data_IF_829482276937
#
_entry.id   IF_829482276937
#
_cell.length_a   1.000
_cell.length_b   1.000
_cell.length_c   1.000
_cell.angle_alpha   90.00
_cell.angle_beta   90.00
_cell.angle_gamma   90.00
#
_symmetry.space_group_name_H-M   'P 1'
#
loop_
_entity.id
_entity.type
_entity.pdbx_description
1 polymer ?
#
# COMPACT_ATOMS: atom_id res chain seq x y z
N UNK A 1 -2.11 -9.82 8.57
CA UNK A 1 -1.08 -10.25 8.99
C UNK A 1 0.09 -9.25 8.39
N UNK A 2 0.52 -8.80 7.07
CA UNK A 2 1.51 -8.48 6.80
C UNK A 2 1.37 -6.61 8.28
N UNK A 3 0.22 -5.73 7.52
CA UNK A 3 0.16 -4.66 8.13
C UNK A 3 0.43 -4.73 9.67
N UNK A 4 -0.15 -6.03 10.07
CA UNK A 4 0.12 -5.98 11.86
C UNK A 4 1.78 -5.88 12.21
N UNK A 5 2.43 -7.19 11.65
CA UNK A 5 3.46 -7.23 11.56
C UNK A 5 4.29 -5.90 11.21
N UNK A 6 4.53 -5.34 10.12
CA UNK A 6 4.65 -3.92 9.87
C UNK A 6 4.47 -2.79 10.77
N UNK A 7 3.59 -2.80 11.71
CA UNK A 7 3.25 -1.84 12.66
C UNK A 7 3.98 -2.38 13.69
N UNK A 8 3.72 -3.75 14.42
CA UNK A 8 4.96 -3.85 15.44
C UNK A 8 6.60 -3.78 14.46
N UNK A 9 7.14 -3.90 13.89
CA UNK A 9 8.34 -3.38 13.57
C UNK A 9 8.50 -1.58 13.36
N UNK A 10 7.74 -1.10 12.88
CA UNK A 10 7.45 0.27 12.70
C UNK A 10 7.58 0.75 14.21
N UNK A 11 6.91 0.57 15.35
CA UNK A 11 7.42 0.60 16.74
C UNK A 11 8.64 0.68 17.26
N UNK A 12 9.49 -0.39 17.17
CA UNK A 12 10.41 -0.89 17.20
C UNK A 12 11.25 0.23 17.00
N UNK A 13 11.26 0.80 15.86
CA UNK A 13 11.93 1.66 14.78
C UNK A 13 11.81 3.05 15.47
N UNK A 14 10.70 3.53 16.57
CA UNK A 14 10.17 4.72 17.14
C UNK A 14 8.96 5.20 15.53
N UNK A 15 8.72 4.98 15.09
CA UNK A 15 7.91 5.23 14.07
C UNK A 15 6.23 5.40 14.99
N UNK A 16 5.55 6.36 14.46
CA UNK A 16 4.22 6.96 14.88
C UNK A 16 3.50 6.58 13.97
N UNK A 17 2.70 5.38 14.00
CA UNK A 17 1.97 4.70 12.72
C UNK A 17 0.06 4.59 13.03
N UNK A 18 -0.14 4.73 11.88
CA UNK A 18 -1.79 5.04 11.47
C UNK A 18 -2.04 4.38 10.33
N UNK A 19 -3.12 3.88 10.24
CA UNK A 19 -3.73 2.27 9.12
C UNK A 19 -5.06 3.04 8.99
N UNK A 20 -4.91 3.20 6.99
CA UNK A 20 -5.98 3.05 6.33
C UNK A 20 -6.62 2.07 6.24
N UNK A 21 -8.38 2.06 6.85
CA UNK A 21 -8.73 0.83 6.56
C UNK A 21 -9.93 0.97 5.69
N UNK A 22 -9.78 0.27 4.44
CA UNK A 22 -10.86 0.02 3.52
C UNK A 22 -11.85 -0.09 3.87
N UNK A 23 -13.00 0.78 3.08
CA UNK A 23 -14.21 1.18 3.37
C UNK A 23 -15.13 0.92 2.67
N UNK A 24 -16.47 0.46 2.53
CA UNK A 24 -17.35 0.52 0.68
C UNK A 24 -18.05 1.80 1.09
N UNK A 25 -17.88 2.11 -0.27
CA UNK A 25 -19.35 3.07 -0.69
C UNK A 25 -20.46 3.14 0.15
N UNK A 26 -20.80 4.11 0.96
CA UNK A 26 -21.90 3.74 1.27
C UNK A 26 -22.63 5.19 2.14
N UNK A 27 -24.02 5.76 2.44
CA UNK A 27 -24.16 7.03 2.79
C UNK A 27 -24.14 6.80 4.49
N UNK A 28 -23.05 6.11 4.59
CA UNK A 28 -22.97 6.06 6.55
C UNK A 28 -21.49 6.99 7.04
N UNK A 29 -22.19 8.55 7.42
CA UNK A 29 -21.18 8.71 8.13
C UNK A 29 -20.66 8.10 9.05
N UNK A 30 -19.39 7.89 8.85
CA UNK A 30 -18.00 7.20 9.75
C UNK A 30 -18.52 6.93 11.40
N UNK A 31 -19.60 6.28 11.40
CA UNK A 31 -19.38 5.76 13.23
C UNK A 31 -18.20 6.19 13.41
N UNK A 32 -17.97 6.81 14.85
CA UNK A 32 -16.91 6.16 15.44
C UNK A 32 -16.98 4.96 15.61
N UNK A 33 -16.38 3.57 14.82
CA UNK A 33 -16.86 2.25 15.57
C UNK A 33 -15.72 2.63 16.77
N UNK A 34 -16.97 2.42 18.15
CA UNK A 34 -15.73 1.88 19.52
C UNK A 34 -14.81 0.66 18.91
N UNK A 35 -13.79 1.02 18.64
CA UNK A 35 -12.53 -0.27 18.77
C UNK A 35 -12.76 -0.95 19.57
N UNK A 36 -13.35 -2.27 19.09
CA UNK A 36 -12.61 -3.56 19.85
C UNK A 36 -11.69 -3.07 19.70
N UNK A 37 -10.76 -3.31 20.40
CA UNK A 37 -8.96 -2.89 20.69
C UNK A 37 -8.58 -3.93 19.96
N UNK A 38 -8.56 -4.34 18.78
CA UNK A 38 -7.54 -5.20 18.21
C UNK A 38 -6.16 -4.57 19.18
N UNK A 39 -5.84 -5.46 20.28
CA UNK A 39 -4.93 -4.92 20.76
C UNK A 39 -3.59 -5.34 20.02
N UNK A 40 -2.61 -4.11 19.69
CA UNK A 40 -1.71 -3.70 19.02
C UNK A 40 -1.54 -2.72 17.92
N UNK A 41 -3.31 -2.78 17.13
CA UNK A 41 -3.42 -1.77 15.92
C UNK A 41 -3.61 -0.49 16.46
N UNK A 42 -2.47 0.56 15.67
CA UNK A 42 -2.64 2.21 16.43
C UNK A 42 -3.96 2.75 15.58
N UNK A 43 -3.88 3.92 15.63
CA UNK A 43 -5.18 4.52 14.99
C UNK A 43 -5.29 4.41 14.01
N UNK A 44 -6.58 3.82 13.64
CA UNK A 44 -7.64 3.69 12.48
C UNK A 44 -8.27 4.26 11.17
N UNK A 45 -7.88 4.84 10.43
CA UNK A 45 -8.25 5.97 9.22
C UNK A 45 -9.04 5.45 8.21
N UNK A 46 -10.32 5.70 8.08
CA UNK A 46 -11.59 5.23 7.05
C UNK A 46 -10.92 5.67 5.44
N UNK A 47 -10.76 4.98 4.46
CA UNK A 47 -9.98 5.15 3.38
C UNK A 47 -11.06 4.19 2.41
N UNK A 48 -12.10 5.02 1.70
CA UNK A 48 -12.72 4.29 0.25
C UNK A 48 -11.90 4.34 -0.94
N UNK A 49 -11.03 3.25 -1.67
CA UNK A 49 -10.48 3.56 -2.90
C UNK A 49 -11.28 4.06 -4.10
N UNK A 50 -13.16 3.66 -4.29
CA UNK A 50 -13.77 4.09 -5.37
C UNK A 50 -13.98 6.00 -5.12
N UNK A 51 -13.87 6.39 -3.77
CA UNK A 51 -13.73 7.89 -3.76
C UNK A 51 -12.64 8.33 -4.21
N UNK A 52 -12.18 9.97 -4.74
CA UNK A 52 -11.09 10.61 -4.93
C UNK A 52 -10.71 11.33 -3.65
N UNK A 53 -12.07 11.80 -3.52
CA UNK A 53 -12.14 12.24 -2.28
C UNK A 53 -11.75 12.19 -1.05
N UNK A 54 -11.56 10.60 -0.75
CA UNK A 54 -11.69 10.05 0.55
C UNK A 54 -9.70 9.35 0.82
N UNK A 55 -9.67 9.68 -0.90
CA UNK A 55 -8.05 9.52 -0.88
C UNK A 55 -7.25 10.72 -0.11
N UNK A 56 -7.74 11.95 -0.26
CA UNK A 56 -7.15 13.50 0.41
C UNK A 56 -7.52 13.20 1.80
N UNK A 57 -9.13 12.93 2.10
CA UNK A 57 -9.58 12.96 3.56
C UNK A 57 -9.12 12.25 4.48
N UNK A 58 -8.57 10.59 4.25
CA UNK A 58 -7.71 10.09 4.63
C UNK A 58 -5.77 10.07 5.39
N UNK A 59 -6.00 11.06 4.21
CA UNK A 59 -4.51 11.71 4.48
C UNK A 59 -4.36 12.66 5.40
N UNK A 60 -5.43 13.32 5.47
CA UNK A 60 -5.63 15.00 6.23
C UNK A 60 -6.02 14.27 7.90
N UNK A 61 -6.64 13.16 7.94
CA UNK A 61 -7.48 13.01 9.26
C UNK A 61 -6.37 11.57 10.13
N UNK A 62 -5.46 11.59 9.31
CA UNK A 62 -4.00 10.82 9.70
C UNK A 62 -3.25 11.97 10.09
N UNK A 63 -2.46 12.53 9.46
CA UNK A 63 -2.02 14.14 10.07
C UNK A 63 -2.39 14.17 11.34
N UNK A 64 -3.62 14.73 11.30
CA UNK A 64 -4.76 15.29 12.86
C UNK A 64 -4.51 13.95 13.76
N UNK A 65 -5.03 12.68 13.45
CA UNK A 65 -4.66 11.38 14.23
C UNK A 65 -3.68 11.34 15.10
N UNK A 66 -2.34 11.59 14.13
CA UNK A 66 -1.11 11.33 14.94
C UNK A 66 -0.39 12.98 15.29
N UNK A 67 -1.07 13.63 15.45
CA UNK A 67 -0.24 15.23 15.68
C UNK A 67 0.42 15.46 15.28
N UNK A 68 0.82 15.27 13.82
CA UNK A 68 1.87 15.84 13.01
C UNK A 68 1.80 15.67 11.61
N UNK A 69 3.29 16.06 10.60
CA UNK A 69 3.05 15.44 9.54
C UNK A 69 3.51 13.92 9.64
N UNK A 70 3.03 13.42 7.90
CA UNK A 70 2.95 12.17 7.19
C UNK A 70 4.05 12.28 6.55
N UNK A 71 5.16 11.48 6.64
CA UNK A 71 6.52 11.23 5.89
C UNK A 71 6.99 10.44 4.95
N UNK A 72 5.88 9.66 5.74
CA UNK A 72 5.93 8.35 4.90
C UNK A 72 4.67 7.53 4.33
N UNK A 73 4.36 6.88 3.67
CA UNK A 73 3.12 5.87 3.44
C UNK A 73 3.57 4.82 2.50
N UNK A 74 3.10 3.77 3.60
CA UNK A 74 3.45 1.77 3.37
C UNK A 74 2.06 1.57 2.64
N UNK A 75 1.99 0.95 1.67
CA UNK A 75 0.77 0.60 1.02
C UNK A 75 0.92 -1.11 0.69
N UNK A 76 0.49 -2.13 1.91
CA UNK A 76 0.42 -3.30 1.29
C UNK A 76 -0.64 -3.79 0.36
N UNK A 77 -0.46 -3.73 -0.90
CA UNK A 77 -1.68 -4.27 -1.78
C UNK A 77 -1.41 -5.35 -1.92
N UNK A 78 -2.77 -6.24 -1.77
CA UNK A 78 -2.92 -7.87 -1.75
C UNK A 78 -3.98 -7.82 -2.70
N UNK A 79 -4.07 -8.11 -4.03
CA UNK A 79 -5.27 -8.32 -4.96
C UNK A 79 -5.63 -9.08 -4.76
N UNK A 80 -7.66 -9.06 -5.75
CA UNK A 80 -8.28 -10.75 -5.06
C UNK A 80 -7.45 -11.61 -5.54
N UNK A 81 -7.80 -12.89 -4.59
CA UNK A 81 -7.67 -14.09 -4.87
C UNK A 81 -8.29 -14.98 -5.75
N UNK A 82 -9.52 -14.48 -5.93
CA UNK A 82 -10.76 -14.93 -6.37
C UNK A 82 -10.26 -15.93 -7.38
N UNK A 83 -11.00 -17.06 -7.65
CA UNK A 83 -10.34 -17.82 -9.10
C UNK A 83 -11.67 -18.10 -9.89
N UNK A 84 -12.42 -17.21 -9.45
CA UNK A 84 -13.80 -17.29 -10.90
C UNK A 84 -12.99 -16.85 -12.47
N UNK A 85 -13.85 -17.95 -13.03
CA UNK A 85 -13.64 -17.23 -14.38
C UNK A 85 -14.18 -16.47 -15.15
N UNK A 86 -13.32 -15.60 -15.73
CA UNK A 86 -13.94 -14.27 -16.34
C UNK A 86 -15.39 -13.90 -17.29
N UNK A 87 -16.11 -15.25 -17.78
CA UNK A 87 -16.73 -15.43 -18.00
C UNK A 87 -17.86 -15.83 -16.70
N UNK A 88 -17.71 -16.02 -15.88
CA UNK A 88 -18.55 -15.69 -14.31
C UNK A 88 -18.36 -14.10 -13.79
N UNK A 89 -17.97 -13.62 -14.14
CA UNK A 89 -17.87 -12.03 -13.85
C UNK A 89 -18.97 -11.24 -14.09
N UNK A 90 -19.57 -10.32 -13.49
CA UNK A 90 -20.46 -9.67 -14.03
C UNK A 90 -19.54 -8.08 -14.70
N UNK A 91 -20.49 -7.09 -15.58
CA UNK A 91 -19.49 -5.91 -15.84
C UNK A 91 -18.98 -4.94 -14.56
N UNK A 92 -20.26 -5.18 -13.44
CA UNK A 92 -20.44 -4.03 -12.47
C UNK A 92 -19.27 -4.71 -11.48
N UNK A 93 -18.82 -5.94 -11.47
CA UNK A 93 -17.64 -6.48 -10.74
C UNK A 93 -16.26 -6.32 -10.88
N UNK A 94 -16.00 -6.03 -12.79
CA UNK A 94 -14.85 -5.97 -13.15
C UNK A 94 -14.56 -4.17 -12.97
N UNK A 95 -16.37 -3.15 -13.39
CA UNK A 95 -15.85 -2.16 -12.64
C UNK A 95 -15.21 -1.56 -11.77
N UNK A 96 -15.45 -2.25 -10.63
CA UNK A 96 -15.73 -2.22 -9.21
C UNK A 96 -13.79 -2.59 -9.49
N UNK A 97 -13.23 -3.79 -9.68
CA UNK A 97 -11.90 -4.19 -9.13
C UNK A 97 -11.43 -3.15 -10.15
N UNK A 98 -11.70 -2.62 -11.38
CA UNK A 98 -10.61 -1.60 -12.15
C UNK A 98 -10.82 -0.02 -11.33
N UNK A 99 -11.95 0.22 -10.53
CA UNK A 99 -11.16 1.41 -10.15
C UNK A 99 -10.51 1.54 -8.69
N UNK A 100 -10.94 0.52 -7.57
CA UNK A 100 -10.69 0.33 -7.03
C UNK A 100 -8.84 -0.28 -6.67
N UNK A 101 -8.68 -0.98 -7.82
CA UNK A 101 -7.51 -1.61 -7.71
C UNK A 101 -6.51 -1.00 -8.75
N UNK A 102 -6.83 0.36 -9.70
CA UNK A 102 -6.15 0.90 -10.45
C UNK A 102 -6.45 2.29 -9.45
N UNK A 103 -7.54 2.93 -9.95
CA UNK A 103 -7.72 4.59 -10.15
C UNK A 103 -7.45 4.94 -8.85
N UNK A 104 -8.06 3.73 -7.33
CA UNK A 104 -7.64 3.81 -5.86
C UNK A 104 -6.26 4.23 -5.26
N UNK A 105 -5.88 2.82 -5.53
CA UNK A 105 -4.18 3.24 -5.23
C UNK A 105 -2.97 4.90 -6.15
N UNK A 106 -3.68 4.51 -7.54
CA UNK A 106 -3.22 5.93 -7.77
C UNK A 106 -3.54 6.71 -7.38
N UNK A 107 -4.71 7.09 -7.02
CA UNK A 107 -4.73 8.52 -6.20
C UNK A 107 -4.41 8.72 -4.98
N UNK A 108 -4.61 7.49 -4.26
CA UNK A 108 -3.95 7.81 -2.91
C UNK A 108 -2.21 7.87 -2.94
N UNK A 109 -2.03 7.55 -3.87
CA UNK A 109 -0.02 7.60 -4.12
C UNK A 109 -0.20 9.29 -4.75
N UNK A 110 -0.45 9.57 -5.31
CA UNK A 110 -0.52 10.80 -5.68
C UNK A 110 -0.78 12.07 -5.07
N UNK A 111 -2.18 11.67 -4.12
CA UNK A 111 -1.90 12.70 -3.15
C UNK A 111 -1.24 12.38 -2.47
N UNK A 112 -0.73 11.54 -1.43
CA UNK A 112 0.74 11.52 -0.86
C UNK A 112 1.69 12.48 -1.85
N UNK A 113 2.16 12.11 -2.60
CA UNK A 113 3.23 12.20 -3.31
C UNK A 113 3.12 13.94 -3.37
N UNK A 114 1.80 14.46 -3.52
CA UNK A 114 1.79 16.01 -3.60
C UNK A 114 1.97 16.40 -2.42
N UNK A 115 1.22 15.75 -1.29
CA UNK A 115 1.80 16.71 0.02
C UNK A 115 3.28 16.30 0.36
N UNK A 116 3.74 15.14 0.05
CA UNK A 116 5.45 14.85 0.28
C UNK A 116 6.01 16.35 -0.19
N UNK A 117 5.62 16.84 -1.40
CA UNK A 117 6.65 17.13 -2.21
C UNK A 117 6.47 18.82 -1.18
N UNK A 118 5.25 19.20 -1.32
CA UNK A 118 4.73 20.74 -0.89
C UNK A 118 5.96 20.98 0.79
N UNK A 119 6.06 19.70 1.03
CA UNK A 119 6.82 19.42 2.24
C UNK A 119 8.40 19.28 2.21
N UNK A 120 8.60 19.49 0.79
CA UNK A 120 10.37 19.41 0.85
C UNK A 120 10.72 17.95 0.79
N UNK A 121 9.85 16.30 1.07
CA UNK A 121 10.03 15.43 0.73
C UNK A 121 9.11 14.17 1.20
N UNK A 122 9.68 13.07 0.73
CA UNK A 122 8.65 12.30 1.75
C UNK A 122 8.70 10.28 0.96
N UNK A 123 8.56 9.74 1.72
CA UNK A 123 8.55 8.06 1.25
C UNK A 123 7.73 7.67 0.85
N UNK A 124 7.61 6.77 0.13
CA UNK A 124 6.35 5.71 -0.70
C UNK A 124 6.97 4.52 -1.28
N UNK A 125 6.62 3.29 -0.17
CA UNK A 125 6.91 1.99 -0.43
C UNK A 125 5.34 1.32 -0.92
N UNK A 126 5.35 1.02 -2.08
CA UNK A 126 4.59 0.38 -2.74
C UNK A 126 4.32 -1.12 -2.66
N UNK A 127 3.94 -2.47 -2.08
CA UNK A 127 4.21 -3.38 -1.76
C UNK A 127 3.17 -4.42 -2.22
N UNK A 128 3.46 -4.82 -3.19
CA UNK A 128 2.39 -6.11 -4.31
C UNK A 128 2.95 -7.06 -3.89
N UNK A 129 1.56 -8.15 -3.20
CA UNK A 129 1.37 -9.19 -2.83
C UNK A 129 1.05 -10.14 -4.12
N UNK A 130 2.52 -11.61 -4.21
CA UNK A 130 2.22 -12.21 -5.31
C UNK A 130 1.68 -13.67 -4.92
N UNK A 131 0.81 -13.85 -5.41
CA UNK A 131 0.10 -15.15 -5.40
C UNK A 131 -0.93 -15.49 -6.45
N UNK A 132 -1.00 -17.18 -6.53
CA UNK A 132 -1.90 -17.43 -7.94
C UNK A 132 -3.33 -16.55 -7.42
N UNK A 133 -3.41 -16.29 -8.55
CA UNK A 133 -5.13 -15.24 -8.88
C UNK A 133 -5.41 -15.63 -9.70
N UNK A 134 -6.89 -15.20 -9.91
CA UNK A 134 -7.76 -15.14 -11.05
C UNK A 134 -7.91 -14.38 -11.94
N UNK A 135 -8.62 -13.92 -12.81
CA UNK A 135 -8.34 -12.64 -13.83
C UNK A 135 -8.16 -11.79 -12.88
N UNK A 136 -9.41 -10.85 -12.52
CA UNK A 136 -9.27 -9.56 -11.89
C UNK A 136 -7.90 -9.72 -10.80
N UNK A 137 -7.90 -10.55 -10.41
CA UNK A 137 -6.41 -10.21 -9.02
C UNK A 137 -5.23 -10.24 -9.86
N UNK A 138 -5.19 -11.13 -10.90
CA UNK A 138 -3.82 -11.04 -12.53
C UNK A 138 -4.12 -9.57 -13.06
N UNK A 139 -5.37 -8.77 -13.62
CA UNK A 139 -5.15 -7.30 -13.87
C UNK A 139 -4.90 -6.79 -12.49
N UNK A 140 -5.77 -6.65 -10.92
CA UNK A 140 -5.33 -5.96 -10.37
C UNK A 140 -3.58 -5.49 -10.36
N UNK A 141 -3.30 -6.81 -9.81
CA UNK A 141 -1.67 -6.93 -9.80
C UNK A 141 -0.84 -6.17 -10.81
N UNK A 142 -1.24 -6.49 -12.32
CA UNK A 142 -0.63 -6.06 -13.11
C UNK A 142 -0.96 -4.78 -13.21
N UNK A 143 -2.35 -3.66 -12.85
CA UNK A 143 -1.98 -2.27 -12.81
C UNK A 143 -1.10 -2.04 -11.74
N UNK A 144 -1.00 -2.51 -10.46
CA UNK A 144 -0.26 -2.15 -9.34
C UNK A 144 1.14 -2.10 -10.24
N UNK A 145 1.81 -3.24 -10.84
CA UNK A 145 2.89 -3.22 -11.14
C UNK A 145 3.37 -2.03 -12.49
N UNK A 146 2.29 -1.69 -13.18
CA UNK A 146 2.47 -0.71 -14.16
C UNK A 146 2.24 0.56 -13.71
N UNK A 147 1.76 1.07 -12.42
CA UNK A 147 2.01 1.95 -11.87
C UNK A 147 2.77 2.33 -11.19
N UNK A 148 3.65 1.33 -11.12
CA UNK A 148 4.78 1.82 -10.23
C UNK A 148 6.09 1.29 -11.37
N UNK A 149 6.28 0.69 -12.30
CA UNK A 149 6.78 1.03 -13.42
C UNK A 149 6.78 2.19 -14.27
N UNK A 150 5.79 2.99 -14.04
CA UNK A 150 5.49 4.07 -14.97
C UNK A 150 5.65 5.01 -13.69
N UNK A 151 5.56 5.48 -12.33
CA UNK A 151 6.40 6.40 -11.88
C UNK A 151 7.91 6.23 -11.33
N UNK A 152 8.41 4.80 -11.61
CA UNK A 152 10.13 4.80 -11.80
C UNK A 152 10.03 5.53 -12.97
N UNK A 153 9.63 5.55 -13.93
CA UNK A 153 10.09 6.12 -15.37
C UNK A 153 9.63 7.74 -15.24
N UNK A 154 8.35 8.41 -14.69
CA UNK A 154 8.35 9.28 -14.67
C UNK A 154 9.36 10.10 -13.52
N UNK A 155 9.59 9.60 -12.78
CA UNK A 155 10.67 10.13 -11.77
C UNK A 155 9.73 11.10 -10.83
N UNK A 156 10.35 11.15 -9.26
CA UNK A 156 9.84 11.42 -8.36
C UNK A 156 10.59 12.65 -7.85
N UNK A 157 11.08 13.65 -8.17
CA UNK A 157 12.61 14.46 -7.78
C UNK A 157 12.25 14.27 -5.97
N UNK A 158 11.45 15.32 -5.57
CA UNK A 158 11.50 15.35 -4.27
C UNK A 158 10.91 14.15 -3.07
N UNK A 159 10.40 13.04 -3.70
CA UNK A 159 9.76 11.86 -3.50
C UNK A 159 10.45 10.57 -3.70
N UNK A 160 10.70 9.85 -2.32
CA UNK A 160 11.39 8.74 -2.69
C UNK A 160 10.23 7.51 -2.74
N UNK A 161 10.33 7.15 -4.10
CA UNK A 161 9.33 5.80 -4.71
C UNK A 161 9.90 4.69 -4.48
N UNK A 162 9.65 3.65 -3.72
CA UNK A 162 10.17 2.05 -3.83
C UNK A 162 8.89 1.08 -4.16
N UNK A 163 9.15 0.05 -4.81
CA UNK A 163 7.92 -0.93 -4.84
C UNK A 163 8.63 -2.25 -4.45
N UNK A 164 8.14 -2.98 -3.96
CA UNK A 164 8.07 -4.48 -3.66
C UNK A 164 7.40 -5.59 -4.51
N UNK A 165 8.26 -6.46 -4.58
CA UNK A 165 6.88 -7.96 -5.23
C UNK A 165 7.37 -8.57 -4.16
N UNK A 166 6.33 -8.89 -2.97
CA UNK A 166 6.52 -9.91 -2.25
C UNK A 166 6.10 -11.25 -2.74
N UNK A 167 6.85 -12.45 -2.44
CA UNK A 167 6.74 -14.19 -2.70
C UNK A 167 7.06 -14.84 -1.85
N UNK A 168 7.25 -13.82 -0.41
CA UNK A 168 7.33 -14.80 0.58
C UNK A 168 6.78 -15.68 1.76
N UNK A 169 5.76 -15.04 1.47
CA UNK A 169 4.47 -15.43 2.64
C UNK A 169 4.78 -14.90 3.83
N UNK A 170 5.77 -14.35 4.06
CA UNK A 170 6.82 -14.30 5.52
C UNK A 170 6.69 -12.62 6.01
N UNK A 171 5.61 -12.39 6.83
CA UNK A 171 5.04 -11.22 7.03
C UNK A 171 5.98 -10.13 7.83
N UNK A 172 6.72 -11.10 8.64
CA UNK A 172 7.60 -10.52 9.65
C UNK A 172 9.27 -9.91 8.84
N UNK A 173 9.61 -10.68 8.37
CA UNK A 173 11.01 -10.56 7.34
C UNK A 173 10.28 -9.36 6.39
N UNK A 174 9.35 -9.98 5.44
CA UNK A 174 8.22 -8.34 4.74
C UNK A 174 8.90 -7.24 5.91
N UNK A 175 7.99 -6.97 6.98
CA UNK A 175 8.29 -5.86 7.03
C UNK A 175 9.68 -5.47 7.88
N UNK A 176 10.76 -5.74 8.12
CA UNK A 176 11.80 -5.32 8.47
C UNK A 176 12.24 -4.93 7.64
N UNK A 177 12.07 -5.50 5.87
CA UNK A 177 13.03 -5.34 4.59
C UNK A 177 12.13 -3.54 4.32
N UNK A 178 11.12 -3.67 4.60
CA UNK A 178 10.25 -2.66 4.20
C UNK A 178 10.69 -1.11 5.16
N UNK A 179 10.85 -1.66 6.79
CA UNK A 179 11.34 -0.69 7.56
C UNK A 179 12.83 -0.35 6.77
N UNK A 180 13.82 -1.35 6.76
CA UNK A 180 15.12 -0.76 6.06
C UNK A 180 14.81 -0.01 4.64
N UNK A 181 14.29 -0.43 3.84
CA UNK A 181 13.90 0.52 2.44
C UNK A 181 13.18 2.33 3.26
N UNK A 182 12.38 1.85 3.86
CA UNK A 182 12.66 3.69 4.27
C UNK A 182 13.85 4.35 5.00
N UNK A 183 14.46 3.44 5.80
CA UNK A 183 16.10 3.83 6.39
C UNK A 183 16.56 4.39 5.17
N UNK A 184 17.26 3.49 4.49
CA UNK A 184 18.37 3.30 3.33
C UNK A 184 17.67 3.46 2.00
N UNK A 185 18.65 4.36 0.97
CA UNK A 185 18.25 4.69 -0.43
C UNK A 185 18.54 3.05 -1.18
N UNK A 186 17.33 2.98 -1.94
CA UNK A 186 17.87 1.51 -2.89
C UNK A 186 19.06 1.98 -3.20
N UNK A 187 19.52 0.62 -3.85
CA UNK A 187 20.97 0.25 -4.57
C UNK A 187 20.26 0.49 -6.04
N UNK A 188 19.32 0.21 -6.22
CA UNK A 188 18.39 -0.20 -7.79
C UNK A 188 17.40 1.31 -7.90
N UNK A 189 17.76 2.22 -7.65
CA UNK A 189 16.31 3.01 -8.13
C UNK A 189 16.02 3.00 -9.45
N UNK A 190 14.23 2.80 -9.38
CA UNK A 190 13.62 2.40 -10.96
C UNK A 190 12.95 0.80 -10.79
N UNK A 191 13.58 0.31 -9.93
CA UNK A 191 13.02 -1.34 -10.23
C UNK A 191 12.06 -1.70 -9.21
N UNK A 192 10.99 -2.44 -9.32
CA UNK A 192 10.54 -3.40 -8.32
C UNK A 192 10.93 -4.27 -7.73
N UNK A 193 11.45 -4.13 -6.20
CA UNK A 193 12.61 -5.33 -5.88
C UNK A 193 11.30 -6.93 -5.74
N UNK A 194 12.68 -8.02 -5.85
CA UNK A 194 11.39 -9.02 -5.50
C UNK A 194 11.80 -9.32 -3.68
N UNK A 195 11.00 -9.72 -3.27
CA UNK A 195 11.47 -10.18 -1.64
C UNK A 195 10.37 -11.80 -1.65
N UNK A 196 11.37 -12.71 -1.78
CA UNK A 196 11.13 -14.01 -1.59
C UNK A 196 11.96 -15.00 -1.88
N UNK A 197 11.95 -16.38 -0.98
CA UNK A 197 12.50 -17.57 -0.87
C UNK A 197 12.93 -17.56 -2.46
N UNK A 198 13.98 -17.10 -3.29
CA UNK A 198 15.18 -17.80 -4.29
C UNK A 198 16.09 -18.26 -2.69
N UNK A 199 16.57 -19.74 -2.78
CA UNK A 199 17.39 -20.02 -2.44
C UNK A 199 18.33 -20.34 -3.81
N UNK A 200 19.18 -19.12 -3.86
CA UNK A 200 19.80 -19.20 -5.25
C UNK A 200 21.25 -18.09 -5.46
N UNK A 201 22.15 -19.12 -5.25
CA UNK A 201 23.48 -18.65 -5.76
C UNK A 201 24.87 -17.44 -5.26
N UNK A 202 24.71 -17.92 -4.26
CA UNK A 202 25.78 -17.34 -3.51
C UNK A 202 26.46 -18.97 -2.39
N UNK A 203 26.87 -19.59 -3.32
CA UNK A 203 27.65 -20.64 -2.85
C UNK A 203 29.30 -20.95 -2.93
N UNK A 204 29.99 -20.54 -1.64
CA UNK A 204 31.06 -20.76 -0.96
C UNK A 204 31.80 -19.85 -1.27
#
# INVERSE_FOLDING_TARGET
MRVAAFITEAKVTGRNTAVLRLVEPGPEKATVANTEETEGVGVTVPWNPLSFASARAALIETETALDGVLDELVIFADPPTDATSITGLTPRFIEHAILEWAAGYAELIREAAKRFAERGGGSIVLVIVQAERGPLGAMASGALIGLAEGIFFAGTPTVRFSAIRDESGQADLLARHVVKTLDEPSRDPGKIQRFGNRPGFFGR
#
